data_IF_481811040908
#
_entry.id   IF_481811040908
#
_cell.length_a   1.000
_cell.length_b   1.000
_cell.length_c   1.000
_cell.angle_alpha   90.00
_cell.angle_beta   90.00
_cell.angle_gamma   90.00
#
_symmetry.space_group_name_H-M   'P 1'
#
loop_
_entity.id
_entity.type
_entity.pdbx_description
1 polymer ?
#
# COMPACT_ATOMS: atom_id res chain seq x y z
N UNK A 1 6.72 -2.59 -28.96
CA UNK A 1 4.93 -1.73 -28.58
C UNK A 1 4.99 -0.96 -27.91
N UNK A 2 4.38 0.32 -28.62
CA UNK A 2 4.17 1.46 -28.29
C UNK A 2 2.79 1.49 -27.18
N UNK A 3 3.01 1.72 -26.09
CA UNK A 3 2.26 1.91 -24.90
C UNK A 3 1.81 3.31 -25.53
N UNK A 4 0.06 3.16 -25.82
CA UNK A 4 -0.30 4.62 -26.12
C UNK A 4 -1.15 4.45 -24.76
N UNK A 5 -1.33 5.79 -24.14
CA UNK A 5 -1.64 6.24 -22.93
C UNK A 5 -3.13 4.83 -21.88
N UNK A 6 -2.10 4.41 -20.85
CA UNK A 6 -2.84 3.50 -20.71
C UNK A 6 -4.33 3.95 -19.89
N UNK A 7 -5.12 3.94 -20.77
CA UNK A 7 -6.24 3.31 -19.77
C UNK A 7 -5.65 2.03 -19.22
N UNK A 8 -6.28 1.89 -17.56
CA UNK A 8 -5.67 0.96 -16.85
C UNK A 8 -6.94 0.16 -16.90
N UNK A 9 -7.15 -0.59 -18.15
CA UNK A 9 -8.19 -1.54 -18.40
C UNK A 9 -7.71 -2.55 -16.93
N UNK A 10 -9.06 -2.89 -16.66
CA UNK A 10 -9.23 -3.46 -15.44
C UNK A 10 -9.93 -4.74 -16.01
N UNK A 11 -9.61 -5.85 -16.50
CA UNK A 11 -10.17 -6.45 -17.59
C UNK A 11 -11.02 -7.79 -16.27
N UNK A 12 -10.31 -8.09 -15.49
CA UNK A 12 -10.89 -9.24 -14.38
C UNK A 12 -11.63 -8.43 -13.57
N UNK A 13 -11.40 -7.18 -13.20
CA UNK A 13 -12.50 -7.22 -12.42
C UNK A 13 -13.82 -6.34 -13.21
N UNK A 14 -13.42 -6.34 -14.25
CA UNK A 14 -14.70 -6.16 -15.74
C UNK A 14 -15.27 -7.12 -15.34
N UNK A 15 -14.71 -8.30 -15.91
CA UNK A 15 -15.30 -9.90 -16.25
C UNK A 15 -16.26 -10.04 -14.92
N UNK A 16 -15.67 -10.17 -13.46
CA UNK A 16 -15.99 -10.50 -12.42
C UNK A 16 -17.40 -9.13 -12.24
N UNK A 17 -17.70 -7.69 -12.86
CA UNK A 17 -18.42 -7.30 -12.59
C UNK A 17 -19.44 -7.85 -13.58
N UNK A 18 -19.28 -7.98 -14.75
CA UNK A 18 -20.10 -8.52 -15.98
C UNK A 18 -20.84 -9.61 -15.53
N UNK A 19 -20.01 -11.07 -15.03
CA UNK A 19 -21.20 -11.93 -14.94
C UNK A 19 -21.66 -12.04 -14.01
N UNK A 20 -21.89 -10.73 -12.77
CA UNK A 20 -23.07 -11.11 -11.90
C UNK A 20 -24.30 -10.73 -12.60
N UNK A 21 -25.02 -11.34 -12.80
CA UNK A 21 -26.61 -11.21 -13.15
C UNK A 21 -27.64 -10.34 -12.20
N UNK A 22 -26.80 -10.52 -10.80
CA UNK A 22 -28.00 -9.85 -9.91
C UNK A 22 -28.35 -8.31 -10.15
N UNK A 23 -29.65 -7.76 -9.78
CA UNK A 23 -29.90 -6.26 -10.13
C UNK A 23 -29.51 -5.80 -8.95
N UNK A 24 -28.80 -4.38 -9.19
CA UNK A 24 -28.45 -3.62 -8.39
C UNK A 24 -28.97 -3.61 -6.70
N UNK A 25 -28.65 -4.02 -6.24
CA UNK A 25 -29.68 -4.26 -4.55
C UNK A 25 -28.77 -3.64 -4.08
N UNK A 26 -27.55 -3.16 -3.79
CA UNK A 26 -26.71 -2.80 -2.65
C UNK A 26 -26.02 -1.33 -2.94
N UNK A 27 -25.64 -0.34 -2.47
CA UNK A 27 -24.92 0.75 -2.55
C UNK A 27 -23.91 0.71 -1.69
N UNK A 28 -22.58 1.52 -2.20
CA UNK A 28 -21.30 1.43 -1.24
C UNK A 28 -20.94 2.52 -1.07
N UNK A 29 -19.99 2.68 0.44
CA UNK A 29 -19.36 3.86 0.47
C UNK A 29 -18.16 3.27 -0.03
N UNK A 30 -16.37 4.20 -0.02
CA UNK A 30 -15.75 3.80 -0.18
C UNK A 30 -14.60 5.01 0.72
N UNK A 31 -13.85 4.34 1.48
CA UNK A 31 -12.74 4.98 2.48
C UNK A 31 -11.76 4.38 1.93
N UNK A 32 -10.57 5.27 0.85
CA UNK A 32 -10.20 4.65 -0.02
C UNK A 32 -8.44 5.87 -0.76
N UNK A 33 -7.45 5.18 -1.07
CA UNK A 33 -6.69 5.99 -1.46
C UNK A 33 -6.94 6.35 -2.70
N UNK A 34 -6.94 7.90 -3.17
CA UNK A 34 -7.52 8.26 -4.37
C UNK A 34 -6.45 8.94 -5.25
N UNK A 35 -5.94 7.44 -6.45
CA UNK A 35 -4.82 7.45 -6.87
C UNK A 35 -5.52 7.45 -8.59
N UNK A 36 -4.25 8.05 -9.47
CA UNK A 36 -4.68 7.80 -11.39
C UNK A 36 -5.52 6.13 -11.53
N UNK A 37 -4.99 5.62 -10.53
CA UNK A 37 -5.06 3.42 -10.87
C UNK A 37 -6.29 3.44 -10.06
N UNK A 38 -6.76 4.15 -9.13
CA UNK A 38 -7.98 3.81 -8.78
C UNK A 38 -9.79 3.99 -9.36
N UNK A 39 -9.14 5.30 -10.21
CA UNK A 39 -10.53 6.29 -10.51
C UNK A 39 -10.97 5.18 -11.85
N UNK A 40 -10.55 4.05 -12.91
CA UNK A 40 -11.26 3.20 -13.33
C UNK A 40 -11.83 2.03 -12.16
N UNK A 41 -11.41 1.60 -11.34
CA UNK A 41 -11.77 0.66 -10.60
C UNK A 41 -13.28 1.13 -9.67
N UNK A 42 -13.06 2.34 -9.69
CA UNK A 42 -14.33 3.16 -8.65
C UNK A 42 -15.48 3.13 -9.76
N UNK A 43 -15.08 3.81 -11.09
CA UNK A 43 -15.91 3.48 -12.05
C UNK A 43 -16.94 2.53 -12.51
N UNK A 44 -15.64 1.13 -12.51
CA UNK A 44 -16.09 -0.07 -13.04
C UNK A 44 -17.19 -0.70 -11.79
N UNK A 45 -16.59 -0.18 -10.18
CA UNK A 45 -17.59 -0.52 -9.30
C UNK A 45 -19.09 0.13 -9.31
N UNK A 46 -18.80 0.70 -9.39
CA UNK A 46 -19.74 1.61 -9.39
C UNK A 46 -21.05 1.67 -10.55
N UNK A 47 -20.90 0.75 -11.52
CA UNK A 47 -21.71 -0.49 -12.73
C UNK A 47 -22.66 -1.46 -11.58
N UNK A 48 -21.58 -2.22 -10.83
CA UNK A 48 -22.60 -3.08 -10.01
C UNK A 48 -22.92 -2.15 -8.31
N UNK A 49 -22.05 -1.77 -7.73
CA UNK A 49 -22.48 -1.07 -6.61
C UNK A 49 -22.76 0.59 -6.00
N UNK A 50 -23.82 1.27 -6.42
CA UNK A 50 -24.12 2.83 -6.87
C UNK A 50 -22.57 3.11 -5.75
N UNK A 51 -21.89 3.91 -6.14
CA UNK A 51 -21.04 4.86 -5.04
C UNK A 51 -21.43 5.87 -4.72
N UNK A 52 -21.97 6.02 -3.24
CA UNK A 52 -22.90 7.29 -2.72
C UNK A 52 -21.40 8.20 -2.05
N UNK A 53 -20.59 7.91 -1.86
CA UNK A 53 -19.44 8.71 -1.15
C UNK A 53 -18.22 8.24 -1.54
N UNK A 54 -17.17 9.08 -1.67
CA UNK A 54 -15.49 8.49 -1.69
C UNK A 54 -14.71 9.52 -0.27
N UNK A 55 -14.04 8.70 0.26
CA UNK A 55 -13.23 9.17 1.75
C UNK A 55 -12.10 8.91 1.05
N UNK A 56 -11.24 10.17 0.61
CA UNK A 56 -10.00 9.87 0.09
C UNK A 56 -9.01 9.98 1.75
N UNK A 57 -7.97 9.46 1.53
CA UNK A 57 -7.12 9.05 2.65
C UNK A 57 -5.98 10.29 2.57
N UNK A 58 -6.31 11.31 3.40
CA UNK A 58 -5.40 12.31 3.41
C UNK A 58 -4.32 12.86 3.23
N UNK A 59 -3.64 11.48 3.58
CA UNK A 59 -1.74 12.04 3.00
C UNK A 59 -1.65 10.91 1.44
N UNK A 60 -2.88 10.24 0.85
CA UNK A 60 -2.63 9.81 -0.18
C UNK A 60 -3.63 9.85 -0.88
N UNK A 61 -3.99 11.18 -1.89
CA UNK A 61 -4.65 11.18 -3.06
C UNK A 61 -3.83 12.37 -4.01
N UNK A 62 -4.05 12.00 -5.20
CA UNK A 62 -4.00 12.74 -6.32
C UNK A 62 -4.78 13.52 -6.66
N UNK A 63 -4.33 15.40 -7.07
CA UNK A 63 -5.46 16.01 -7.54
C UNK A 63 -5.78 15.64 -8.44
N UNK A 64 -5.82 15.70 -9.61
CA UNK A 64 -5.91 15.28 -11.15
C UNK A 64 -7.15 13.82 -10.82
N UNK A 65 -6.97 12.90 -10.47
CA UNK A 65 -7.78 11.69 -9.85
C UNK A 65 -9.13 12.62 -9.49
N UNK A 66 -9.10 13.14 -8.01
CA UNK A 66 -9.73 14.01 -6.79
C UNK A 66 -11.10 14.35 -8.34
N UNK A 67 -10.01 15.24 -9.24
CA UNK A 67 -11.16 16.10 -10.32
C UNK A 67 -11.63 15.27 -11.37
N UNK A 68 -10.76 14.10 -11.91
CA UNK A 68 -11.46 13.05 -12.59
C UNK A 68 -12.95 12.70 -11.97
N UNK A 69 -12.71 12.19 -10.63
CA UNK A 69 -13.73 11.22 -10.61
C UNK A 69 -15.14 12.46 -10.19
N UNK A 70 -15.07 13.93 -9.77
CA UNK A 70 -15.75 14.83 -9.43
C UNK A 70 -16.31 15.17 -10.62
N UNK A 71 -15.89 15.28 -11.68
CA UNK A 71 -16.09 15.19 -13.29
C UNK A 71 -17.44 14.40 -13.69
N UNK A 72 -16.89 13.17 -13.22
CA UNK A 72 -17.85 11.99 -13.40
C UNK A 72 -19.35 12.23 -12.35
N UNK A 73 -19.47 12.84 -11.79
CA UNK A 73 -20.50 13.01 -10.80
C UNK A 73 -20.34 12.11 -9.47
N UNK A 74 -19.01 11.87 -8.86
CA UNK A 74 -18.75 10.99 -8.11
C UNK A 74 -18.72 12.38 -6.97
N UNK A 75 -19.03 11.86 -5.21
CA UNK A 75 -19.07 12.49 -4.27
C UNK A 75 -17.35 12.31 -3.56
N UNK A 76 -16.61 13.30 -3.47
CA UNK A 76 -15.20 12.97 -3.15
C UNK A 76 -14.71 13.80 -2.04
N UNK A 77 -15.03 13.56 -0.56
CA UNK A 77 -14.36 14.10 0.48
C UNK A 77 -12.83 13.53 0.91
N UNK A 78 -12.02 14.79 1.32
CA UNK A 78 -10.98 14.97 2.02
C UNK A 78 -10.86 15.69 3.15
N UNK A 79 -10.82 14.70 4.09
CA UNK A 79 -10.22 14.83 5.41
C UNK A 79 -9.03 15.70 5.35
N UNK A 80 -8.58 16.95 6.28
CA UNK A 80 -7.80 17.36 6.55
C UNK A 80 -6.65 16.36 7.49
N UNK A 81 -6.74 15.30 8.34
CA UNK A 81 -5.98 14.66 8.89
C UNK A 81 -6.69 12.90 9.03
N UNK A 82 -6.08 12.64 9.46
CA UNK A 82 -6.20 10.86 9.54
C UNK A 82 -7.20 10.98 10.81
N UNK A 83 -7.20 11.61 11.80
CA UNK A 83 -8.40 12.06 13.15
C UNK A 83 -9.29 12.45 12.66
N UNK A 84 -9.38 13.49 11.97
CA UNK A 84 -10.36 13.96 11.23
C UNK A 84 -11.36 12.25 10.03
N UNK A 85 -10.67 11.74 9.72
CA UNK A 85 -10.75 10.31 8.39
C UNK A 85 -11.89 9.24 9.49
N UNK A 86 -11.66 8.85 10.81
CA UNK A 86 -13.00 8.44 11.43
C UNK A 86 -14.01 8.98 12.08
N UNK A 87 -13.94 10.51 12.06
CA UNK A 87 -15.02 11.26 12.14
C UNK A 87 -16.09 11.58 11.05
N UNK A 88 -15.42 12.00 9.76
CA UNK A 88 -15.99 11.52 8.43
C UNK A 88 -16.26 10.45 8.02
N UNK A 89 -15.78 9.58 8.49
CA UNK A 89 -16.36 8.03 8.08
C UNK A 89 -17.19 7.51 8.86
N UNK A 90 -17.04 7.42 10.16
CA UNK A 90 -18.85 7.80 10.85
C UNK A 90 -20.19 8.53 10.17
N UNK A 91 -19.63 9.91 10.20
CA UNK A 91 -20.67 11.02 9.98
C UNK A 91 -21.33 10.46 8.43
N UNK A 92 -20.19 10.24 7.95
CA UNK A 92 -20.71 9.28 6.36
C UNK A 92 -21.88 8.30 6.18
N UNK A 93 -21.15 7.11 7.18
CA UNK A 93 -21.71 5.71 6.91
C UNK A 93 -23.23 5.94 7.78
N UNK A 94 -23.22 6.89 8.75
CA UNK A 94 -24.33 7.19 9.57
C UNK A 94 -25.48 7.73 8.59
N UNK A 95 -25.15 9.19 8.00
CA UNK A 95 -25.68 9.84 7.12
C UNK A 95 -26.41 8.58 6.05
N UNK A 96 -25.88 7.90 5.57
CA UNK A 96 -26.57 7.23 4.34
C UNK A 96 -27.26 6.40 4.92
N UNK A 97 -27.30 5.45 5.94
CA UNK A 97 -27.71 4.45 6.60
C UNK A 97 -29.55 5.28 7.07
N UNK A 98 -29.43 6.29 7.53
CA UNK A 98 -30.49 7.18 7.94
C UNK A 98 -31.55 8.19 6.71
N UNK A 99 -30.55 8.33 5.78
CA UNK A 99 -31.31 8.50 4.63
C UNK A 99 -31.62 8.05 3.63
N UNK A 100 -31.70 6.42 3.69
CA UNK A 100 -32.40 5.62 2.89
C UNK A 100 -32.12 4.22 3.48
N UNK A 101 -33.40 3.11 2.37
CA UNK A 101 -33.52 1.75 3.31
C UNK A 101 -32.76 1.04 2.06
N UNK A 102 -32.10 1.76 1.08
CA UNK A 102 -30.90 1.01 0.29
C UNK A 102 -29.84 0.10 1.30
N UNK A 103 -29.68 -1.20 0.51
CA UNK A 103 -28.63 -1.70 1.24
C UNK A 103 -27.63 -1.25 1.11
N UNK A 104 -26.09 -0.96 2.50
CA UNK A 104 -25.21 -0.41 1.96
C UNK A 104 -23.92 -1.50 2.70
N UNK A 105 -22.99 -1.42 1.26
CA UNK A 105 -22.06 -1.88 2.30
C UNK A 105 -20.24 -1.00 2.26
N UNK A 106 -19.74 -1.10 2.85
CA UNK A 106 -18.62 -0.18 2.67
C UNK A 106 -16.86 -0.79 2.90
N UNK A 107 -16.34 0.00 1.77
CA UNK A 107 -15.04 -0.76 1.43
C UNK A 107 -14.24 -0.03 2.01
N UNK A 108 -13.20 -0.40 2.75
CA UNK A 108 -12.19 0.84 3.47
C UNK A 108 -11.29 0.24 3.21
N UNK A 109 -9.82 1.46 3.47
CA UNK A 109 -8.29 1.05 3.54
C UNK A 109 -7.87 1.44 5.05
N UNK A 110 -8.04 0.33 6.41
CA UNK A 110 -7.55 1.48 7.42
C UNK A 110 -8.32 1.14 8.17
N UNK A 111 -9.18 0.34 8.71
CA UNK A 111 -10.32 -0.17 9.76
C UNK A 111 -10.66 1.44 10.62
N UNK A 112 -11.19 2.31 9.83
CA UNK A 112 -11.45 3.78 10.40
C UNK A 112 -13.51 3.14 11.14
N UNK A 113 -13.42 2.38 10.69
CA UNK A 113 -14.95 1.53 11.19
C UNK A 113 -15.18 0.90 12.63
N UNK A 114 -13.97 0.35 12.88
CA UNK A 114 -13.79 -0.42 13.57
C UNK A 114 -14.15 -0.19 15.02
N UNK A 115 -14.81 1.18 15.62
CA UNK A 115 -14.76 1.30 16.80
C UNK A 115 -16.38 1.72 16.68
N UNK A 116 -17.02 1.56 15.53
CA UNK A 116 -18.24 2.18 15.20
C UNK A 116 -18.91 0.58 14.59
N UNK A 117 -18.52 -0.20 14.24
CA UNK A 117 -19.38 -1.31 14.22
C UNK A 117 -20.96 -1.72 14.71
N UNK A 118 -20.88 -1.68 15.93
CA UNK A 118 -21.89 -1.84 16.70
C UNK A 118 -23.07 -0.67 16.14
N UNK A 119 -22.82 0.56 16.17
CA UNK A 119 -23.60 1.65 15.39
C UNK A 119 -24.27 1.13 14.30
N UNK A 120 -23.18 0.98 13.21
CA UNK A 120 -24.07 0.48 12.03
C UNK A 120 -24.79 -0.86 11.74
N UNK A 121 -24.40 -1.57 13.12
CA UNK A 121 -25.21 -2.79 12.77
C UNK A 121 -26.56 -2.86 13.37
N UNK A 122 -26.88 -1.91 13.83
CA UNK A 122 -28.27 -1.32 14.32
C UNK A 122 -29.38 -1.19 13.09
N UNK A 123 -28.76 -1.09 11.97
CA UNK A 123 -29.14 -0.43 10.53
C UNK A 123 -29.49 -2.05 9.85
N UNK A 124 -30.87 -2.70 9.46
CA UNK A 124 -30.85 -3.69 8.83
C UNK A 124 -30.31 -3.40 7.61
N UNK A 125 -29.99 -2.78 7.03
CA UNK A 125 -30.07 -2.92 5.55
C UNK A 125 -28.45 -2.58 5.08
N UNK A 126 -27.42 -2.55 6.54
CA UNK A 126 -26.22 -2.29 6.06
C UNK A 126 -25.61 -3.98 6.33
N UNK A 127 -24.95 -4.09 5.47
CA UNK A 127 -24.28 -5.67 4.76
C UNK A 127 -23.16 -5.61 5.36
N UNK A 128 -22.49 -4.83 5.96
CA UNK A 128 -21.20 -5.16 6.15
C UNK A 128 -20.00 -4.59 5.79
N UNK A 129 -18.75 -5.05 6.23
CA UNK A 129 -17.24 -3.93 5.86
C UNK A 129 -16.72 -4.61 4.88
N UNK A 130 -15.66 -4.16 3.70
CA UNK A 130 -14.57 -5.08 3.15
C UNK A 130 -13.12 -4.33 3.63
N UNK A 131 -12.53 -4.75 4.30
CA UNK A 131 -10.57 -3.68 4.70
C UNK A 131 -9.91 -4.96 4.09
N UNK A 132 -9.32 -3.85 3.06
CA UNK A 132 -8.25 -3.91 2.49
C UNK A 132 -6.83 -4.33 3.08
N UNK A 133 -6.60 -3.78 4.23
CA UNK A 133 -5.11 -4.00 4.79
C UNK A 133 -4.87 -4.29 6.15
N UNK A 134 -3.37 -4.94 6.51
CA UNK A 134 -3.50 -5.13 7.58
C UNK A 134 -3.72 -4.12 9.04
N UNK A 135 -3.26 -2.47 9.16
CA UNK A 135 -3.42 -2.24 10.04
C UNK A 135 -5.06 -2.10 10.28
N UNK A 136 -5.94 -2.32 9.20
CA UNK A 136 -6.99 -1.85 9.44
C UNK A 136 -7.86 -3.41 9.76
N UNK A 137 -7.12 -4.54 9.42
CA UNK A 137 -7.39 -6.23 10.05
C UNK A 137 -7.45 -6.10 11.99
N UNK A 138 -5.98 -5.43 11.95
CA UNK A 138 -5.81 -5.92 13.59
C UNK A 138 -6.89 -4.57 14.33
N UNK A 139 -7.29 -4.08 13.63
CA UNK A 139 -8.22 -2.73 14.28
C UNK A 139 -9.11 -3.22 14.29
N UNK A 140 -9.98 -3.88 13.29
CA UNK A 140 -11.00 -5.16 13.28
C UNK A 140 -10.96 -6.11 15.09
N UNK A 141 -9.59 -6.80 14.63
CA UNK A 141 -9.42 -8.29 15.81
C UNK A 141 -9.42 -7.74 17.14
N UNK A 142 -8.78 -6.15 17.43
CA UNK A 142 -8.57 -5.64 18.24
C UNK A 142 -10.21 -4.95 18.95
N UNK A 143 -11.35 -5.14 18.40
CA UNK A 143 -12.71 -4.53 18.68
C UNK A 143 -13.37 -5.88 18.39
N UNK A 144 -13.18 -6.72 18.16
CA UNK A 144 -13.90 -8.02 17.49
C UNK A 144 -14.68 -8.46 19.37
N UNK A 145 -15.93 -8.49 19.82
CA UNK A 145 -16.84 -9.57 18.50
C UNK A 145 -17.63 -8.42 18.07
N UNK A 146 -18.33 -8.70 16.73
CA UNK A 146 -18.37 -7.57 15.88
C UNK A 146 -20.02 -8.64 15.06
N UNK A 147 -21.13 -7.15 15.35
CA UNK A 147 -22.40 -7.44 14.73
C UNK A 147 -22.82 -7.38 13.86
N UNK A 148 -21.86 -7.17 12.92
CA UNK A 148 -21.87 -7.30 11.46
C UNK A 148 -21.04 -8.30 10.61
N UNK A 149 -20.65 -8.30 9.40
CA UNK A 149 -20.03 -8.64 8.86
C UNK A 149 -18.75 -7.82 8.22
N UNK A 150 -17.41 -8.45 8.40
CA UNK A 150 -16.19 -7.87 8.18
C UNK A 150 -15.55 -8.99 7.50
N UNK A 151 -15.48 -8.47 6.28
CA UNK A 151 -14.35 -9.64 5.26
C UNK A 151 -13.37 -8.80 4.82
N UNK A 152 -12.24 -9.20 5.37
CA UNK A 152 -10.92 -8.65 4.98
C UNK A 152 -10.38 -9.71 4.34
N UNK A 153 -9.80 -8.76 3.46
CA UNK A 153 -8.73 -9.46 2.44
C UNK A 153 -6.93 -9.07 2.42
N UNK A 154 -6.68 -7.99 3.35
CA UNK A 154 -5.15 -7.68 4.02
C UNK A 154 -4.43 -8.97 4.20
N UNK A 155 -4.60 -10.02 4.14
CA UNK A 155 -4.15 -11.90 4.42
C UNK A 155 -4.29 -12.45 3.54
N UNK A 156 -4.69 -12.23 2.35
CA UNK A 156 -5.08 -12.97 0.95
C UNK A 156 -3.78 -13.21 0.56
N UNK A 157 -3.97 -14.49 -0.66
CA UNK A 157 -2.93 -14.86 -0.76
C UNK A 157 -2.29 -13.79 -2.26
N UNK A 158 -3.23 -12.99 -2.56
CA UNK A 158 -3.14 -11.49 -3.42
C UNK A 158 -2.32 -10.82 -3.07
N UNK A 159 -2.50 -10.92 -1.68
CA UNK A 159 -1.66 -9.35 -1.25
C UNK A 159 0.09 -10.18 -0.51
N UNK A 160 0.05 -11.32 -0.87
CA UNK A 160 1.46 -11.38 -0.70
C UNK A 160 2.12 -11.40 -2.52
N UNK A 161 0.99 -11.36 -3.44
CA UNK A 161 1.75 -11.12 -4.71
C UNK A 161 1.80 -9.60 -4.66
N UNK A 162 1.10 -8.94 -4.40
CA UNK A 162 0.94 -7.08 -4.01
C UNK A 162 2.12 -7.29 -3.57
N UNK A 163 2.35 -7.35 -2.19
CA UNK A 163 3.77 -7.36 -1.57
C UNK A 163 5.12 -7.43 -2.15
N UNK A 164 5.19 -8.45 -3.35
CA UNK A 164 6.50 -9.08 -3.69
C UNK A 164 6.23 -7.83 -5.02
N UNK A 165 5.77 -6.84 -5.49
CA UNK A 165 5.73 -5.87 -6.53
C UNK A 165 6.37 -5.11 -6.40
N UNK A 166 5.65 -4.41 -4.47
CA UNK A 166 5.63 -3.24 -4.36
C UNK A 166 7.28 -2.88 -3.72
N UNK A 167 8.31 -4.21 -3.66
CA UNK A 167 9.60 -4.00 -3.16
C UNK A 167 10.36 -3.74 -4.44
N UNK A 168 10.13 -4.59 -5.58
CA UNK A 168 10.53 -4.27 -6.98
C UNK A 168 9.67 -2.66 -7.39
N UNK A 169 8.82 -2.29 -7.39
CA UNK A 169 8.59 -1.19 -7.47
C UNK A 169 9.17 -0.09 -6.94
N UNK A 170 9.59 -0.07 -5.82
CA UNK A 170 10.40 0.57 -4.58
C UNK A 170 12.15 0.57 -5.51
N UNK A 171 12.68 -0.48 -5.75
CA UNK A 171 13.62 -0.43 -6.41
C UNK A 171 13.66 0.03 -7.69
N UNK A 172 12.69 -0.14 -8.50
CA UNK A 172 12.68 0.50 -9.78
C UNK A 172 12.73 2.33 -9.49
N UNK A 173 12.27 2.27 -8.75
CA UNK A 173 12.09 4.11 -8.12
C UNK A 173 13.51 4.54 -8.03
N UNK A 174 14.21 3.78 -7.18
CA UNK A 174 15.68 4.35 -6.68
C UNK A 174 16.75 4.13 -7.78
N UNK A 175 16.16 3.24 -8.65
CA UNK A 175 16.90 3.13 -9.77
C UNK A 175 17.05 4.17 -10.75
N UNK A 176 15.57 4.43 -10.83
CA UNK A 176 15.63 5.49 -11.98
C UNK A 176 16.48 7.17 -11.34
N UNK A 177 15.88 7.27 -10.27
CA UNK A 177 16.67 8.38 -9.00
C UNK A 177 18.49 8.37 -9.80
N UNK A 178 18.93 7.27 -8.90
CA UNK A 178 20.32 6.72 -8.91
C UNK A 178 20.47 7.42 -10.72
N UNK A 179 20.23 6.88 -11.87
CA UNK A 179 20.27 6.92 -13.13
C UNK A 179 20.44 8.83 -13.45
N UNK A 180 19.54 9.23 -13.12
CA UNK A 180 18.95 10.26 -13.28
C UNK A 180 20.15 11.68 -12.55
N UNK A 181 19.25 11.38 -11.54
CA UNK A 181 20.37 12.52 -10.45
C UNK A 181 21.98 12.17 -9.85
N UNK A 182 22.39 10.76 -9.98
CA UNK A 182 23.67 10.54 -9.73
C UNK A 182 24.89 10.27 -10.70
N UNK A 183 23.83 9.63 -11.72
CA UNK A 183 24.40 9.53 -13.23
C UNK A 183 25.36 7.64 -12.80
N UNK A 184 24.80 7.41 -12.04
CA UNK A 184 25.41 5.85 -11.66
C UNK A 184 24.21 4.98 -11.92
N UNK A 185 24.53 3.92 -11.88
CA UNK A 185 24.14 2.72 -11.64
C UNK A 185 23.79 1.63 -10.73
N UNK A 186 23.05 0.76 -10.00
CA UNK A 186 22.83 -0.30 -8.74
C UNK A 186 23.22 -1.40 -8.80
N UNK A 187 23.64 -1.64 -10.38
CA UNK A 187 24.09 -2.85 -10.89
C UNK A 187 26.12 -2.94 -9.74
N UNK A 188 26.35 -3.59 -9.18
CA UNK A 188 27.75 -4.14 -8.57
C UNK A 188 27.59 -3.57 -7.27
N UNK A 189 26.63 -2.73 -6.73
CA UNK A 189 26.84 -1.63 -5.86
C UNK A 189 26.32 -2.84 -4.59
N UNK A 190 26.91 -2.07 -3.25
CA UNK A 190 26.75 -3.18 -1.92
C UNK A 190 25.56 -2.51 -1.51
N UNK A 191 24.51 -2.98 -1.30
CA UNK A 191 23.43 -2.48 -1.09
C UNK A 191 22.27 -3.07 0.11
N UNK A 192 22.10 -2.25 0.89
CA UNK A 192 21.59 -2.65 2.18
C UNK A 192 19.93 -2.70 2.89
N UNK A 193 19.51 -3.95 2.70
CA UNK A 193 18.06 -3.84 3.02
C UNK A 193 17.50 -3.78 5.13
N UNK A 194 17.23 -3.06 5.29
CA UNK A 194 16.77 -3.04 6.21
C UNK A 194 15.36 -3.44 7.12
N UNK A 195 15.49 -4.71 7.73
CA UNK A 195 14.09 -5.31 7.56
C UNK A 195 14.26 -6.13 6.51
N UNK A 196 13.55 -7.46 6.65
CA UNK A 196 13.73 -8.85 5.81
C UNK A 196 11.91 -9.57 5.96
N UNK A 197 11.07 -8.42 6.47
CA UNK A 197 9.72 -8.97 6.15
C UNK A 197 9.54 -9.14 4.78
N UNK A 198 8.26 -9.12 4.34
CA UNK A 198 7.38 -9.59 3.21
C UNK A 198 8.14 -8.46 2.05
N UNK A 199 7.59 -6.98 1.85
CA UNK A 199 8.81 -5.80 1.35
C UNK A 199 9.91 -5.77 1.53
N UNK A 200 10.77 -6.11 2.69
CA UNK A 200 12.40 -6.26 2.46
C UNK A 200 12.74 -7.78 1.70
N UNK A 201 12.47 -8.91 1.82
CA UNK A 201 12.51 -9.90 1.15
C UNK A 201 12.51 -9.28 -0.52
N UNK A 202 11.20 -8.47 -0.90
CA UNK A 202 11.05 -8.37 -2.32
C UNK A 202 11.70 -7.19 -2.78
N UNK A 203 12.03 -6.41 -1.74
CA UNK A 203 13.18 -5.43 -2.29
C UNK A 203 14.59 -5.81 -2.09
N UNK A 204 15.11 -7.45 -1.34
CA UNK A 204 16.45 -7.91 -1.29
C UNK A 204 16.40 -8.67 -2.84
N UNK A 205 15.76 -9.03 -3.54
CA UNK A 205 15.11 -10.22 -4.60
C UNK A 205 15.44 -8.69 -5.50
N UNK A 206 14.37 -8.13 -5.80
CA UNK A 206 14.48 -6.82 -6.75
C UNK A 206 16.05 -6.15 -6.95
N UNK A 207 16.85 -6.25 -5.71
CA UNK A 207 18.18 -5.67 -6.15
C UNK A 207 18.85 -6.63 -6.63
N UNK A 208 18.87 -7.87 -5.57
CA UNK A 208 19.84 -8.78 -6.33
C UNK A 208 20.05 -9.34 -8.22
N UNK A 209 18.14 -9.37 -8.31
CA UNK A 209 18.29 -9.05 -9.72
C UNK A 209 18.45 -7.95 -10.50
N UNK A 210 19.21 -6.96 -10.47
CA UNK A 210 19.49 -5.53 -10.81
C UNK A 210 20.66 -5.95 -10.24
N UNK A 211 21.99 -7.08 -10.32
CA UNK A 211 22.51 -7.54 -10.06
C UNK A 211 23.98 -6.45 -8.45
N UNK A 212 22.83 -6.07 -7.79
CA UNK A 212 23.40 -6.02 -6.83
C UNK A 212 23.92 -6.73 -5.82
N UNK A 213 24.75 -6.28 -4.70
CA UNK A 213 25.27 -7.42 -3.62
C UNK A 213 24.35 -6.86 -2.43
N UNK A 214 23.81 -8.34 -1.94
CA UNK A 214 22.73 -7.31 -0.65
C UNK A 214 23.01 -8.08 0.55
N UNK A 215 23.19 -6.81 1.25
CA UNK A 215 23.34 -7.26 2.74
C UNK A 215 21.86 -7.19 3.17
N UNK A 216 21.31 -7.64 4.48
CA UNK A 216 20.31 -7.84 5.42
C UNK A 216 20.96 -7.47 7.15
N UNK A 217 20.32 -6.07 7.42
CA UNK A 217 19.76 -6.28 8.80
C UNK A 217 18.56 -6.46 9.08
N UNK A 218 18.28 -7.06 9.78
CA UNK A 218 16.96 -7.64 10.83
C UNK A 218 16.93 -7.41 12.44
N UNK A 219 16.01 -6.71 13.08
CA UNK A 219 16.09 -6.82 14.51
C UNK A 219 16.02 -8.61 15.09
N UNK A 220 15.04 -9.41 13.98
CA UNK A 220 14.54 -10.15 14.43
C UNK A 220 15.69 -11.63 13.93
N UNK A 221 16.40 -12.15 14.89
CA UNK A 221 17.31 -13.12 14.46
C UNK A 221 17.02 -14.95 13.49
N UNK A 222 15.44 -14.79 13.25
CA UNK A 222 15.33 -16.11 13.02
C UNK A 222 15.22 -14.89 11.31
N UNK A 223 14.94 -14.23 10.71
CA UNK A 223 14.78 -13.63 9.56
C UNK A 223 15.87 -13.42 8.81
N UNK A 224 17.49 -12.79 10.20
CA UNK A 224 18.66 -12.83 9.67
C UNK A 224 19.16 -14.57 9.05
N UNK A 225 18.43 -15.68 9.78
CA UNK A 225 18.71 -17.31 9.75
C UNK A 225 18.39 -17.01 8.25
N UNK A 226 16.78 -17.17 7.99
CA UNK A 226 16.54 -16.97 6.88
C UNK A 226 16.97 -16.40 5.71
N UNK A 227 17.41 -15.04 5.58
CA UNK A 227 18.17 -14.26 4.24
C UNK A 227 19.11 -14.45 4.01
N UNK A 228 20.30 -15.41 5.18
CA UNK A 228 21.60 -16.63 4.89
C UNK A 228 21.28 -17.84 3.93
N UNK A 229 20.25 -18.18 4.55
CA UNK A 229 19.85 -19.41 3.68
C UNK A 229 19.30 -18.78 2.59
N UNK A 230 18.66 -17.78 2.19
CA UNK A 230 17.92 -17.87 0.89
C UNK A 230 18.97 -17.02 -0.04
N UNK A 231 20.63 -16.73 0.60
CA UNK A 231 21.65 -16.58 -0.46
C UNK A 231 22.19 -15.26 -0.46
N UNK A 232 21.42 -14.44 0.49
CA UNK A 232 22.05 -13.12 0.65
C UNK A 232 23.05 -12.79 2.28
N UNK A 233 23.41 -11.75 2.18
CA UNK A 233 24.16 -11.43 3.39
C UNK A 233 23.56 -11.04 4.15
N UNK A 234 24.16 -11.81 5.83
CA UNK A 234 23.17 -11.06 6.94
C UNK A 234 24.75 -10.23 7.56
N UNK A 235 24.24 -9.15 8.29
CA UNK A 235 24.65 -8.44 9.10
C UNK A 235 24.47 -8.45 10.45
N UNK A 236 25.38 -8.62 11.42
CA UNK A 236 24.72 -8.78 12.79
C UNK A 236 24.81 -7.57 13.86
N UNK A 237 25.29 -6.18 12.93
CA UNK A 237 24.90 -4.93 13.39
C UNK A 237 24.59 -3.83 12.40
N UNK A 238 23.11 -3.02 12.72
CA UNK A 238 22.77 -1.94 11.91
C UNK A 238 24.30 -1.35 11.34
N UNK A 239 25.69 -0.71 12.28
CA UNK A 239 26.81 -0.06 11.71
C UNK A 239 27.54 -0.53 10.79
N UNK A 240 27.86 -2.01 10.80
CA UNK A 240 28.31 -2.52 9.74
C UNK A 240 27.54 -2.11 8.51
N UNK A 241 26.44 -2.90 8.61
CA UNK A 241 25.52 -2.36 6.89
C UNK A 241 25.56 -0.96 6.79
N UNK A 242 25.48 -0.31 7.33
CA UNK A 242 25.93 1.48 7.13
C UNK A 242 26.90 1.84 6.74
N UNK A 243 28.20 1.29 7.31
CA UNK A 243 29.50 1.20 6.76
C UNK A 243 29.88 1.04 5.43
N UNK A 244 29.49 -0.63 5.20
CA UNK A 244 29.61 -0.97 4.13
C UNK A 244 28.90 -0.59 2.65
N UNK A 245 27.62 -0.63 3.22
CA UNK A 245 26.39 -0.06 1.73
C UNK A 245 26.96 1.09 0.88
N UNK A 246 26.29 1.45 -0.35
CA UNK A 246 26.35 2.45 -1.24
C UNK A 246 24.85 2.92 -1.12
N UNK A 247 23.84 1.95 -1.00
CA UNK A 247 22.41 2.22 -0.89
C UNK A 247 21.62 1.79 0.16
N UNK A 248 21.14 2.15 0.78
CA UNK A 248 20.46 1.10 2.07
C UNK A 248 18.59 1.77 1.63
N UNK A 249 18.46 0.85 2.08
CA UNK A 249 16.78 0.54 1.44
C UNK A 249 16.00 0.03 3.28
N UNK A 250 14.88 1.08 3.69
CA UNK A 250 14.59 1.06 4.95
C UNK A 250 13.22 0.06 4.98
N UNK A 251 12.90 -0.85 5.48
CA UNK A 251 11.40 -1.66 5.13
C UNK A 251 10.98 -2.40 6.01
N UNK A 252 11.21 -1.54 7.21
CA UNK A 252 10.59 -2.18 8.92
C UNK A 252 9.39 -1.07 9.33
N UNK A 253 8.55 -0.37 8.70
CA UNK A 253 7.22 0.24 9.03
C UNK A 253 7.76 0.99 10.32
N UNK A 254 8.81 1.04 11.00
CA UNK A 254 8.56 2.14 12.26
C UNK A 254 10.77 2.87 11.81
N UNK A 255 10.98 3.35 12.80
CA UNK A 255 12.44 4.43 12.42
C UNK A 255 13.26 3.09 12.64
N UNK A 256 14.35 3.10 11.62
CA UNK A 256 15.13 2.10 11.50
C UNK A 256 16.95 2.43 11.16
N UNK A 257 16.85 4.16 11.54
CA UNK A 257 18.20 4.85 11.34
C UNK A 257 17.74 6.00 12.20
N UNK A 258 18.47 6.41 13.10
CA UNK A 258 17.98 7.54 14.43
C UNK A 258 19.38 8.11 13.97
N UNK A 259 19.11 9.54 14.77
CA UNK A 259 20.18 10.48 14.71
C UNK A 259 21.20 9.65 15.43
N UNK A 260 22.02 8.78 16.03
CA UNK A 260 22.64 8.31 16.68
C UNK A 260 23.74 7.53 16.03
N UNK A 261 22.80 7.02 14.52
CA UNK A 261 23.36 6.05 13.73
C UNK A 261 24.38 6.88 12.17
N UNK A 262 23.99 8.47 12.18
CA UNK A 262 24.58 9.38 11.42
C UNK A 262 26.12 9.65 11.36
N UNK A 263 26.75 8.69 12.34
CA UNK A 263 28.56 8.74 12.14
C UNK A 263 28.72 7.34 11.64
N UNK A 264 27.73 6.30 11.49
CA UNK A 264 27.97 5.07 10.78
C UNK A 264 27.87 4.75 9.38
N UNK A 265 26.77 6.22 8.94
CA UNK A 265 26.40 5.99 7.55
C UNK A 265 27.47 6.23 6.65
N UNK A 266 28.00 5.50 5.79
CA UNK A 266 29.02 5.43 4.87
C UNK A 266 28.79 6.98 3.87
N UNK A 267 30.56 7.39 3.42
CA UNK A 267 30.45 8.77 2.92
C UNK A 267 29.42 8.39 1.63
N UNK A 268 28.90 9.06 0.85
CA UNK A 268 27.81 9.19 -0.68
C UNK A 268 27.30 8.01 -0.16
N UNK A 269 26.61 7.27 0.52
CA UNK A 269 25.61 6.68 1.05
C UNK A 269 24.32 7.05 0.36
N UNK A 270 23.60 6.31 -0.42
CA UNK A 270 21.74 7.16 -0.42
C UNK A 270 21.17 6.26 0.47
N UNK A 271 20.15 6.66 1.02
CA UNK A 271 18.82 6.24 1.87
C UNK A 271 17.55 6.44 1.09
N UNK A 272 16.83 5.07 1.07
CA UNK A 272 15.16 4.67 0.71
C UNK A 272 14.53 4.92 1.57
N UNK A 273 13.36 4.74 1.86
CA UNK A 273 12.06 4.04 2.75
C UNK A 273 11.58 3.50 1.65
N UNK A 274 10.94 2.08 1.47
CA UNK A 274 9.93 1.13 1.21
C UNK A 274 9.05 0.90 1.94
N UNK A 275 9.01 1.75 3.07
CA UNK A 275 7.68 0.93 3.60
C UNK A 275 6.35 2.32 3.62
N UNK A 276 5.34 1.89 4.51
CA UNK A 276 4.09 2.09 3.47
C UNK A 276 4.11 4.14 4.74
N UNK A 277 4.77 4.65 4.88
CA UNK A 277 4.50 5.67 5.41
C UNK A 277 6.40 6.44 5.96
N UNK A 278 6.45 8.06 6.49
CA UNK A 278 7.47 8.42 6.03
C UNK A 278 8.21 8.08 7.62
N UNK A 279 8.81 6.87 8.21
CA UNK A 279 8.91 6.65 9.30
C UNK A 279 10.37 6.07 9.80
N UNK A 280 11.22 5.74 8.51
CA UNK A 280 12.22 5.23 8.30
C UNK A 280 13.31 6.12 9.07
N UNK A 281 13.46 6.76 8.65
CA UNK A 281 14.29 8.11 9.15
C UNK A 281 14.23 9.48 10.53
N UNK A 282 15.12 8.90 11.40
CA UNK A 282 14.87 10.22 12.05
C UNK A 282 15.31 11.41 11.37
N UNK A 283 14.34 12.50 10.30
CA UNK A 283 14.55 13.06 9.81
C UNK A 283 15.09 14.60 10.95
N UNK A 284 14.13 14.82 11.71
CA UNK A 284 14.20 16.05 12.73
C UNK A 284 15.76 15.60 13.51
N UNK A 285 16.03 14.72 13.95
CA UNK A 285 17.22 14.47 14.07
C UNK A 285 18.35 14.37 13.56
N UNK A 286 18.13 14.20 12.01
CA UNK A 286 19.41 14.40 10.88
C UNK A 286 19.53 15.97 11.05
N UNK A 287 18.40 16.76 10.66
CA UNK A 287 18.52 18.28 11.06
C UNK A 287 19.31 18.59 11.85
N UNK A 288 19.46 18.08 13.06
CA UNK A 288 20.45 18.84 14.20
C UNK A 288 21.35 18.11 14.35
N UNK A 289 22.09 17.12 13.79
CA UNK A 289 23.13 16.72 13.63
C UNK A 289 24.05 17.23 12.53
N UNK A 290 23.32 17.57 11.25
CA UNK A 290 23.62 17.95 9.80
C UNK A 290 23.09 19.10 9.26
N UNK A 291 24.16 19.93 8.17
CA UNK A 291 23.65 20.65 7.34
C UNK A 291 22.72 19.86 6.35
N UNK A 292 21.23 20.31 5.81
CA UNK A 292 20.70 19.81 5.04
C UNK A 292 20.33 20.23 3.63
N UNK A 293 20.36 19.96 2.85
CA UNK A 293 20.05 20.93 1.30
C UNK A 293 19.35 19.98 -0.10
N UNK A 294 18.10 20.40 -0.30
CA UNK A 294 17.43 19.48 -1.71
C UNK A 294 17.91 19.74 -2.34
N UNK A 295 18.86 19.25 -3.03
CA UNK A 295 19.16 19.41 -4.33
C UNK A 295 17.88 19.23 -5.62
N UNK A 296 16.91 18.65 -5.59
CA UNK A 296 15.70 18.91 -6.20
C UNK A 296 14.87 18.03 -4.85
N UNK A 297 13.51 17.95 -6.17
CA UNK A 297 12.16 17.16 -5.28
C UNK A 297 12.28 15.80 -4.77
N UNK A 298 13.20 14.98 -5.61
CA UNK A 298 14.28 13.66 -5.69
C UNK A 298 14.88 13.48 -4.27
N UNK A 299 15.75 14.63 -4.53
CA UNK A 299 17.50 13.77 -3.58
C UNK A 299 17.29 15.02 -2.46
N UNK A 300 17.47 14.85 -1.36
CA UNK A 300 18.25 15.70 -0.44
C UNK A 300 19.67 15.32 0.07
N UNK A 301 20.53 15.89 0.02
CA UNK A 301 21.95 15.85 0.77
C UNK A 301 21.76 16.37 2.08
N UNK A 302 22.43 15.74 3.29
CA UNK A 302 22.95 16.02 4.02
C UNK A 302 24.51 15.77 4.36
N UNK A 303 24.67 16.96 5.09
CA UNK A 303 26.92 17.06 5.40
C UNK A 303 26.80 17.01 6.79
N UNK A 304 27.16 16.13 7.28
CA UNK A 304 28.01 15.77 8.30
C UNK A 304 29.03 16.99 9.07
N UNK A 305 29.03 16.93 10.43
CA UNK A 305 30.19 17.65 10.85
C UNK A 305 31.79 17.96 10.12
N UNK A 306 31.83 16.21 10.02
CA UNK A 306 33.52 16.23 9.53
C UNK A 306 33.17 16.49 8.47
N UNK A 307 32.21 17.31 7.28
CA UNK A 307 31.79 17.17 6.01
C UNK A 307 32.07 15.97 4.95
N UNK A 308 31.97 14.54 5.62
CA UNK A 308 31.14 13.49 4.07
C UNK A 308 29.47 14.63 4.48
N UNK A 309 29.29 13.71 3.54
CA UNK A 309 27.72 13.88 3.08
C UNK A 309 27.28 12.31 2.29
N UNK A 310 25.87 12.08 2.71
CA UNK A 310 25.01 11.17 2.33
C UNK A 310 23.43 11.77 1.96
N UNK A 311 22.43 11.05 1.24
CA UNK A 311 21.98 11.22 0.69
C UNK A 311 20.36 10.67 0.75
N UNK A 312 19.37 11.39 1.10
CA UNK A 312 18.01 10.95 1.49
C UNK A 312 16.96 10.99 0.22
N UNK A 313 16.43 9.94 -0.28
CA UNK A 313 15.70 9.64 -1.71
C UNK A 313 14.21 10.47 -1.11
N UNK A 314 13.44 11.09 -1.75
CA UNK A 314 11.97 11.56 -1.65
C UNK A 314 11.72 11.67 -0.61
N UNK A 315 12.56 12.54 0.57
CA UNK A 315 12.27 13.03 1.59
C UNK A 315 12.39 11.80 2.69
N UNK A 316 12.82 11.08 2.40
CA UNK A 316 11.94 10.02 3.64
C UNK A 316 10.85 9.04 3.12
N UNK A 317 9.51 9.65 2.57
CA UNK A 317 8.62 8.91 2.31
C UNK A 317 8.55 7.90 1.18
N UNK A 318 7.60 6.88 1.28
CA UNK A 318 7.90 5.74 0.78
C UNK A 318 7.85 5.59 -0.97
N UNK A 319 8.93 5.40 -1.74
CA UNK A 319 10.10 5.66 -2.71
C UNK A 319 8.74 5.13 -3.86
N UNK A 320 8.65 3.97 -3.56
CA UNK A 320 7.63 3.67 -4.73
C UNK A 320 6.35 4.29 -5.24
N UNK A 321 6.18 5.33 -4.07
CA UNK A 321 4.53 6.30 -4.48
C UNK A 321 5.44 7.78 -5.16
N UNK A 322 6.34 7.59 -5.64
CA UNK A 322 7.03 8.53 -6.61
C UNK A 322 6.71 8.18 -8.02
N UNK A 323 6.74 6.90 -8.20
CA UNK A 323 6.46 6.35 -9.71
C UNK A 323 5.39 5.40 -10.17
N UNK A 324 5.44 4.28 -9.93
CA UNK A 324 4.24 3.47 -10.14
C UNK A 324 4.69 2.45 -8.98
N UNK A 325 3.87 2.51 -7.77
CA UNK A 325 3.42 1.23 -7.12
C UNK A 325 3.10 -0.10 -7.27
N UNK A 326 2.18 0.01 -7.51
CA UNK A 326 1.48 -1.24 -8.20
C UNK A 326 0.15 -0.56 -9.76
N UNK A 327 0.58 -1.20 -10.51
CA UNK A 327 0.09 -1.30 -11.94
C UNK A 327 -0.98 -2.50 -12.22
N UNK A 328 -1.37 -2.05 -13.46
CA UNK A 328 -1.55 -3.40 -14.81
C UNK A 328 -2.46 -4.55 -13.70
N UNK A 329 -1.87 -5.34 -13.76
CA UNK A 329 -2.47 -6.97 -13.82
C UNK A 329 -2.70 -6.97 -12.40
N UNK A 330 -1.73 -7.02 -11.44
CA UNK A 330 -1.54 -7.24 -9.97
C UNK A 330 -2.85 -6.36 -9.48
N UNK A 331 -2.77 -5.44 -10.10
CA UNK A 331 -3.97 -4.15 -9.13
C UNK A 331 -5.32 -4.66 -9.56
N UNK A 332 -5.55 -5.47 -10.30
CA UNK A 332 -6.75 -5.78 -11.25
C UNK A 332 -7.43 -7.22 -10.20
N UNK A 333 -6.09 -7.58 -10.26
CA UNK A 333 -6.08 -9.27 -9.04
C UNK A 333 -6.83 -8.18 -7.75
N UNK A 334 -6.18 -7.51 -6.94
CA UNK A 334 -6.42 -6.90 -5.80
C UNK A 334 -8.23 -6.44 -5.70
N UNK A 335 -8.46 -5.38 -6.50
CA UNK A 335 -9.57 -4.80 -7.19
C UNK A 335 -10.73 -5.96 -7.36
N UNK A 336 -10.57 -7.39 -8.14
CA UNK A 336 -11.03 -8.34 -8.55
C UNK A 336 -11.93 -9.47 -6.86
N UNK A 337 -10.78 -9.08 -6.00
CA UNK A 337 -11.16 -9.60 -4.41
C UNK A 337 -11.69 -8.46 -3.67
N UNK A 338 -11.87 -7.74 -4.00
CA UNK A 338 -12.57 -6.62 -3.43
C UNK A 338 -14.30 -6.34 -3.99
N UNK A 339 -13.85 -6.67 -5.24
CA UNK A 339 -15.85 -6.76 -5.98
C UNK A 339 -16.14 -7.55 -5.34
N UNK A 340 -15.75 -9.38 -4.93
CA UNK A 340 -16.28 -10.61 -5.13
C UNK A 340 -16.10 -10.46 -3.83
N UNK A 341 -15.50 -10.04 -3.07
CA UNK A 341 -15.99 -9.55 -1.18
C UNK A 341 -16.93 -8.99 -0.90
N UNK A 342 -17.36 -7.76 -1.63
CA UNK A 342 -18.72 -7.03 -1.65
C UNK A 342 -19.95 -7.70 -2.22
N UNK A 343 -19.87 -8.77 -3.15
CA UNK A 343 -20.48 -9.57 -3.99
C UNK A 343 -20.94 -10.79 -2.62
N UNK A 344 -20.14 -10.99 -2.14
CA UNK A 344 -20.23 -12.13 -0.75
C UNK A 344 -21.32 -11.28 0.49
N UNK A 345 -21.08 -10.20 0.96
CA UNK A 345 -21.54 -9.61 1.95
C UNK A 345 -23.39 -9.15 1.26
N UNK A 346 -22.99 -8.52 -0.32
CA UNK A 346 -24.66 -8.68 -1.13
C UNK A 346 -25.46 -9.48 -0.63
N UNK A 347 -25.18 -10.77 -0.99
CA UNK A 347 -25.58 -11.89 -1.13
C UNK A 347 -25.91 -12.81 0.49
N UNK A 348 -25.07 -12.29 0.99
CA UNK A 348 -25.49 -12.52 2.67
C UNK A 348 -24.65 -13.88 3.16
N UNK A 349 -23.82 -14.04 2.39
CA UNK A 349 -22.85 -15.20 2.35
C UNK A 349 -21.69 -15.30 3.59
N UNK A 350 -21.97 -14.04 4.19
CA UNK A 350 -20.97 -14.15 5.58
C UNK A 350 -21.39 -13.51 6.29
N UNK A 351 -21.17 -14.94 7.76
CA UNK A 351 -21.49 -14.69 9.00
C UNK A 351 -21.29 -13.29 10.06
N UNK A 352 -21.86 -12.27 10.84
CA UNK A 352 -21.51 -11.52 11.82
C UNK A 352 -20.14 -12.02 12.43
N UNK A 353 -19.21 -11.21 12.45
CA UNK A 353 -17.72 -10.92 13.08
C UNK A 353 -17.01 -10.60 11.58
N UNK A 354 -15.40 -11.22 11.94
CA UNK A 354 -14.21 -10.34 11.03
C UNK A 354 -13.99 -11.71 10.56
N UNK A 355 -14.12 -11.96 9.34
CA UNK A 355 -13.47 -13.33 8.85
C UNK A 355 -12.87 -12.92 7.56
N UNK A 356 -12.02 -13.42 7.07
CA UNK A 356 -11.08 -14.06 5.51
C UNK A 356 -12.18 -13.62 4.63
N UNK A 357 -11.04 -13.50 3.36
CA UNK A 357 -11.04 -13.81 1.87
C UNK A 357 -11.00 -15.12 2.21
N UNK A 358 -12.19 -15.84 2.06
CA UNK A 358 -12.34 -17.61 1.47
C UNK A 358 -11.44 -18.39 0.16
N UNK A 359 -11.15 -19.33 0.22
CA UNK A 359 -10.81 -19.82 -0.57
C UNK A 359 -11.60 -20.01 -1.82
N UNK A 360 -12.68 -19.84 -1.58
CA UNK A 360 -13.87 -20.02 -2.78
C UNK A 360 -14.08 -18.66 -3.35
N UNK A 361 -13.72 -17.40 -2.61
CA UNK A 361 -13.50 -15.94 -3.14
C UNK A 361 -12.30 -15.68 -3.95
N UNK A 362 -11.35 -15.93 -3.20
CA UNK A 362 -9.83 -16.31 -3.93
C UNK A 362 -9.77 -17.09 -5.43
N UNK A 363 -10.28 -18.26 -5.16
CA UNK A 363 -10.52 -19.36 -6.68
C UNK A 363 -11.20 -18.28 -7.60
N UNK A 364 -12.74 -18.09 -7.00
CA UNK A 364 -13.32 -17.45 -8.56
C UNK A 364 -12.47 -16.05 -9.18
N UNK A 365 -11.40 -15.11 -8.24
CA UNK A 365 -10.84 -14.24 -8.85
C UNK A 365 -9.26 -14.60 -9.78
N UNK A 366 -8.76 -15.50 -8.94
CA UNK A 366 -8.10 -16.41 -9.47
C UNK A 366 -8.41 -17.06 -11.36
N UNK A 367 -9.05 -17.93 -11.11
CA UNK A 367 -9.53 -18.64 -12.06
C UNK A 367 -9.68 -17.60 -13.10
N UNK A 368 -10.68 -16.26 -12.99
CA UNK A 368 -11.05 -14.59 -14.19
C UNK A 368 -9.55 -14.47 -14.21
N UNK A 369 -8.77 -14.20 -13.20
CA UNK A 369 -7.33 -13.38 -13.67
C UNK A 369 -6.62 -14.42 -14.74
N UNK A 370 -6.76 -16.06 -14.49
CA UNK A 370 -5.81 -16.75 -15.65
C UNK A 370 -6.43 -16.93 -16.87
N UNK A 371 -7.52 -16.84 -16.97
CA UNK A 371 -8.08 -16.74 -18.59
C UNK A 371 -7.98 -15.45 -19.17
N UNK A 372 -7.89 -14.27 -18.29
CA UNK A 372 -7.78 -12.84 -18.76
C UNK A 372 -6.20 -12.78 -19.22
N UNK A 373 -4.98 -13.41 -18.37
CA UNK A 373 -4.02 -12.68 -18.12
C UNK A 373 -2.80 -14.10 -18.24
N UNK A 374 -2.98 -15.19 -18.16
CA UNK A 374 -2.76 -16.73 -18.36
C UNK A 374 -2.49 -17.59 -19.70
N UNK A 375 -3.38 -17.02 -20.70
CA UNK A 375 -3.40 -17.12 -22.17
C UNK A 375 -2.38 -16.00 -22.86
N UNK A 376 -1.39 -16.63 -22.23
CA UNK A 376 -0.29 -16.01 -23.14
C UNK A 376 0.89 -17.13 -23.80
#
# INVERSE_FOLDING_TARGET
>A
MVVEHASTTLPVTERLIAADALPKSAHCMLITHVLPTSVDFIEALNKLFPVQRIIAIPYSYDRSAVAALRKKNFRVLIPKSLHETFRVAQKQASALLKASSHPLIIQEVGGYLADFTSDLSIHKHFLGIVEDTNAGHWRYEARAPHLCPILSIAQSEFKAVEDTLIGDAAVYSIERIVREDFRATIQGLQSGVIGFGKIGTSSAIALRGRESAVSIFDVNPSRLIKAKVEGFFSRRSLTDLLQECNLVVGCTGKTSIFASDVPSIRTGAILASASSKDVEFDIAGFGKLCSAVDLNDAVRRYTKANGDSFYLLHKGFPINFRDFSIIGPALDLIYGELVTCMRHLRDKRVSNGLHRSTPEIQAEVANTWLEVYGEN
#
